data_IF_595104719783
#
_entry.id   IF_595104719783
#
_cell.length_a   1.000
_cell.length_b   1.000
_cell.length_c   1.000
_cell.angle_alpha   90.00
_cell.angle_beta   90.00
_cell.angle_gamma   90.00
#
_symmetry.space_group_name_H-M   'P 1'
#
loop_
_entity.id
_entity.type
_entity.pdbx_description
1 polymer ?
#
# COMPACT_ATOMS: atom_id res chain seq x y z
N UNK A 1 48.37 2.10 -0.56
CA UNK A 1 49.11 1.42 -1.88
C UNK A 1 48.96 -0.42 -1.85
N UNK A 2 47.33 -1.26 -1.03
CA UNK A 2 47.44 -2.65 -0.52
C UNK A 2 46.43 -2.56 -0.84
N UNK A 3 45.17 -1.94 -1.85
CA UNK A 3 43.96 -2.44 -1.76
C UNK A 3 43.13 -2.27 -3.76
N UNK A 4 44.45 -2.83 -4.51
CA UNK A 4 43.91 -2.70 -5.95
C UNK A 4 44.82 -4.52 -6.56
N UNK A 5 45.58 -5.20 -5.55
CA UNK A 5 46.00 -6.22 -5.91
C UNK A 5 45.07 -7.42 -5.84
N UNK A 6 44.04 -7.26 -5.32
CA UNK A 6 42.67 -8.59 -4.94
C UNK A 6 41.74 -8.50 -6.08
N UNK A 7 41.36 -7.55 -7.21
CA UNK A 7 40.44 -7.24 -8.03
C UNK A 7 40.60 -8.34 -9.07
N UNK A 8 40.11 -9.63 -9.16
CA UNK A 8 40.02 -10.47 -10.48
C UNK A 8 39.73 -9.75 -11.33
N UNK A 9 39.98 -9.53 -12.85
CA UNK A 9 39.63 -8.79 -14.12
C UNK A 9 38.39 -9.20 -14.33
N UNK A 10 37.28 -7.87 -14.52
CA UNK A 10 36.20 -8.48 -14.62
C UNK A 10 35.96 -9.42 -15.65
N UNK A 11 35.55 -11.12 -16.01
CA UNK A 11 35.66 -12.37 -16.55
C UNK A 11 34.95 -10.76 -18.37
N UNK A 12 35.76 -11.19 -19.11
CA UNK A 12 35.27 -10.25 -20.41
C UNK A 12 34.07 -11.22 -21.07
N UNK A 13 32.99 -10.75 -20.78
CA UNK A 13 31.73 -11.12 -21.09
C UNK A 13 31.44 -10.53 -22.36
N UNK A 14 32.08 -12.57 -22.99
CA UNK A 14 31.96 -12.38 -24.95
C UNK A 14 30.36 -11.71 -25.30
N UNK A 15 30.68 -10.85 -26.45
CA UNK A 15 29.18 -10.41 -26.99
C UNK A 15 28.43 -11.91 -27.27
N UNK A 16 27.25 -12.32 -26.28
CA UNK A 16 26.59 -13.61 -27.03
C UNK A 16 25.85 -13.65 -28.40
N UNK A 17 26.30 -14.52 -29.50
CA UNK A 17 25.71 -14.54 -30.49
C UNK A 17 24.33 -14.14 -30.43
N UNK A 18 24.00 -13.10 -31.20
CA UNK A 18 22.41 -13.22 -31.74
C UNK A 18 22.30 -14.48 -31.56
N UNK A 19 20.75 -14.84 -31.23
CA UNK A 19 20.26 -15.81 -31.36
C UNK A 19 20.75 -17.48 -30.91
N UNK A 20 20.88 -17.34 -29.40
CA UNK A 20 21.36 -18.49 -28.56
C UNK A 20 19.86 -18.55 -27.91
N UNK A 21 18.85 -20.08 -28.26
CA UNK A 21 18.00 -19.93 -27.48
C UNK A 21 18.15 -20.45 -25.94
N UNK A 22 17.00 -19.64 -24.92
CA UNK A 22 16.97 -19.80 -24.09
C UNK A 22 15.96 -18.64 -23.35
N UNK A 23 15.82 -18.69 -22.14
CA UNK A 23 14.70 -17.65 -21.55
C UNK A 23 15.65 -16.43 -20.65
N UNK A 24 15.46 -15.77 -20.26
CA UNK A 24 16.12 -14.22 -19.60
C UNK A 24 14.96 -13.79 -19.17
N UNK A 25 15.02 -14.05 -17.44
CA UNK A 25 13.78 -13.46 -16.92
C UNK A 25 14.41 -12.78 -15.30
N UNK A 26 13.98 -11.85 -15.49
CA UNK A 26 14.48 -10.55 -13.80
C UNK A 26 13.69 -10.78 -12.86
N UNK A 27 12.76 -11.10 -13.10
CA UNK A 27 11.86 -11.20 -11.88
C UNK A 27 10.24 -10.78 -12.58
N UNK A 28 10.17 -9.85 -13.39
CA UNK A 28 9.39 -9.24 -13.64
C UNK A 28 9.03 -9.44 -15.07
N UNK A 29 9.72 -8.87 -16.22
CA UNK A 29 10.01 -8.70 -17.81
C UNK A 29 11.32 -10.41 -17.91
N UNK A 30 10.78 -10.15 -19.46
CA UNK A 30 11.76 -11.30 -19.79
C UNK A 30 11.86 -11.29 -21.22
N UNK A 31 13.08 -12.16 -22.32
CA UNK A 31 12.97 -12.32 -23.23
C UNK A 31 12.77 -13.99 -23.51
N UNK A 32 12.12 -14.81 -24.32
CA UNK A 32 12.70 -16.22 -24.58
C UNK A 32 13.04 -16.20 -26.11
N UNK A 33 13.90 -16.95 -26.43
CA UNK A 33 13.93 -17.32 -27.94
C UNK A 33 13.85 -18.68 -28.17
N UNK A 34 13.77 -18.89 -28.89
CA UNK A 34 13.31 -20.49 -29.09
C UNK A 34 14.71 -20.72 -30.13
N UNK A 35 14.71 -22.17 -30.24
CA UNK A 35 15.57 -22.85 -31.73
C UNK A 35 15.13 -21.97 -32.57
N UNK A 36 16.34 -22.63 -33.47
CA UNK A 36 16.01 -22.40 -34.85
C UNK A 36 15.46 -23.87 -35.25
N UNK A 37 13.67 -24.24 -36.19
CA UNK A 37 13.39 -25.20 -36.41
C UNK A 37 12.25 -24.50 -37.68
N UNK A 38 12.39 -25.96 -38.17
CA UNK A 38 10.84 -25.82 -39.25
C UNK A 38 9.56 -25.47 -38.72
N UNK A 39 9.22 -26.02 -37.42
CA UNK A 39 8.22 -26.06 -36.59
C UNK A 39 8.62 -25.48 -35.16
N UNK A 40 9.19 -24.17 -35.24
CA UNK A 40 9.23 -23.68 -33.68
C UNK A 40 8.19 -23.56 -32.80
N UNK A 41 8.42 -23.69 -31.62
CA UNK A 41 7.83 -24.12 -30.32
C UNK A 41 6.87 -22.41 -30.13
N UNK A 42 5.29 -22.06 -29.85
CA UNK A 42 4.73 -21.15 -29.39
C UNK A 42 5.42 -20.92 -28.21
N UNK A 43 4.90 -19.56 -27.61
CA UNK A 43 5.52 -19.00 -26.26
C UNK A 43 4.88 -20.11 -24.83
N UNK A 44 4.22 -20.51 -25.31
CA UNK A 44 3.59 -21.28 -24.35
C UNK A 44 4.31 -22.58 -23.99
N UNK A 45 4.61 -23.52 -24.87
CA UNK A 45 5.42 -24.50 -25.22
C UNK A 45 6.61 -24.20 -24.72
N UNK A 46 7.18 -23.42 -25.23
CA UNK A 46 8.82 -22.60 -24.91
C UNK A 46 8.54 -22.43 -23.50
N UNK A 47 8.12 -21.60 -22.83
CA UNK A 47 8.44 -21.14 -21.64
C UNK A 47 8.02 -22.68 -20.68
N UNK A 48 6.87 -23.15 -20.69
CA UNK A 48 6.51 -24.45 -20.05
C UNK A 48 8.39 -25.42 -20.13
N UNK A 49 8.54 -25.71 -21.28
CA UNK A 49 9.67 -26.52 -21.23
C UNK A 49 10.89 -25.98 -20.15
N UNK A 50 10.78 -24.48 -20.49
CA UNK A 50 11.99 -24.23 -19.07
C UNK A 50 11.31 -24.16 -17.87
N UNK A 51 10.36 -24.79 -17.48
CA UNK A 51 10.36 -25.07 -16.00
C UNK A 51 8.60 -23.99 -16.18
N UNK A 52 8.47 -22.76 -16.22
CA UNK A 52 7.79 -21.74 -15.91
C UNK A 52 6.45 -21.70 -16.71
N UNK A 53 5.36 -21.54 -15.82
CA UNK A 53 3.72 -21.88 -15.56
C UNK A 53 3.43 -20.59 -17.07
N UNK A 54 2.98 -21.22 -17.99
CA UNK A 54 2.86 -20.39 -19.11
C UNK A 54 1.72 -18.91 -18.92
N UNK A 55 0.48 -19.94 -17.73
CA UNK A 55 -0.76 -19.18 -17.56
C UNK A 55 -0.30 -17.44 -16.52
N UNK A 56 0.94 -17.99 -16.18
CA UNK A 56 1.41 -16.24 -15.18
C UNK A 56 1.74 -15.17 -16.21
N UNK A 57 1.98 -15.51 -17.53
CA UNK A 57 2.85 -14.50 -18.16
C UNK A 57 2.17 -14.40 -19.28
N UNK A 58 2.41 -13.18 -19.76
CA UNK A 58 2.39 -12.60 -20.64
C UNK A 58 3.05 -12.29 -21.70
N UNK A 59 2.76 -12.00 -23.83
CA UNK A 59 3.56 -11.78 -24.31
C UNK A 59 3.75 -10.48 -24.73
N UNK A 60 4.42 -9.43 -24.60
CA UNK A 60 4.55 -7.67 -25.14
C UNK A 60 4.98 -7.73 -26.19
N UNK A 61 4.22 -7.01 -26.91
CA UNK A 61 4.03 -6.87 -28.30
C UNK A 61 4.29 -7.56 -29.39
N UNK A 62 4.88 -7.63 -30.69
CA UNK A 62 4.94 -8.49 -31.42
C UNK A 62 5.88 -9.24 -31.32
N UNK A 63 5.74 -10.45 -31.40
CA UNK A 63 7.10 -11.49 -31.28
C UNK A 63 8.33 -10.96 -32.94
N UNK A 64 9.28 -10.67 -32.44
CA UNK A 64 10.46 -11.02 -33.79
C UNK A 64 10.66 -12.27 -34.35
N UNK A 65 10.29 -12.18 -35.35
CA UNK A 65 10.86 -13.76 -36.50
C UNK A 65 11.85 -13.64 -36.94
N UNK A 66 13.05 -14.93 -36.93
CA UNK A 66 14.25 -14.61 -37.62
C UNK A 66 14.10 -16.11 -38.32
N UNK A 67 14.24 -15.86 -39.78
CA UNK A 67 14.33 -17.31 -40.90
C UNK A 67 15.63 -17.00 -41.06
N UNK A 68 16.40 -18.34 -41.53
CA UNK A 68 17.53 -18.63 -41.92
C UNK A 68 17.54 -20.03 -42.62
N UNK A 69 18.32 -20.37 -43.76
CA UNK A 69 18.12 -21.11 -44.41
C UNK A 69 19.90 -21.72 -44.36
N UNK A 70 19.96 -23.05 -43.84
CA UNK A 70 21.31 -23.71 -43.85
C UNK A 70 21.72 -23.48 -45.00
N UNK A 71 21.74 -24.11 -46.43
CA UNK A 71 22.17 -24.44 -47.87
C UNK A 71 21.14 -23.37 -48.74
N UNK A 72 21.10 -23.21 -50.19
CA UNK A 72 20.84 -23.06 -51.04
C UNK A 72 19.52 -23.76 -51.11
N UNK A 73 18.05 -23.53 -51.33
CA UNK A 73 16.97 -25.04 -51.89
C UNK A 73 16.92 -25.62 -50.49
N UNK A 74 17.49 -25.56 -49.26
CA UNK A 74 17.21 -26.27 -48.29
C UNK A 74 16.03 -25.57 -47.90
N UNK A 75 15.21 -26.42 -46.49
CA UNK A 75 14.66 -25.79 -45.68
C UNK A 75 14.44 -24.63 -44.59
N UNK A 76 13.81 -23.64 -44.51
CA UNK A 76 14.06 -22.54 -43.93
C UNK A 76 13.74 -22.83 -42.29
N UNK A 77 14.64 -22.52 -41.99
CA UNK A 77 14.43 -22.95 -39.77
C UNK A 77 14.03 -21.34 -39.59
N UNK A 78 12.84 -21.25 -38.64
CA UNK A 78 12.23 -20.14 -38.12
C UNK A 78 12.98 -20.31 -36.38
N UNK A 79 13.01 -18.77 -35.79
CA UNK A 79 13.10 -18.47 -34.74
C UNK A 79 12.10 -17.64 -34.07
N UNK A 80 11.59 -17.76 -33.25
CA UNK A 80 10.82 -16.59 -32.55
C UNK A 80 11.62 -16.07 -31.00
N UNK A 81 11.63 -14.84 -30.98
CA UNK A 81 12.13 -13.61 -29.78
C UNK A 81 10.82 -13.30 -29.09
N UNK A 82 10.24 -13.76 -28.19
CA UNK A 82 9.22 -12.77 -27.34
C UNK A 82 9.55 -12.20 -26.10
N UNK A 83 9.39 -11.04 -26.07
CA UNK A 83 9.35 -10.07 -24.67
C UNK A 83 7.97 -10.45 -24.04
N UNK A 84 8.59 -11.12 -22.59
CA UNK A 84 6.93 -11.23 -22.08
C UNK A 84 7.15 -10.31 -20.45
N UNK A 85 6.08 -10.68 -19.93
CA UNK A 85 6.04 -9.88 -18.35
C UNK A 85 4.95 -11.34 -17.73
N UNK A 86 5.17 -11.00 -16.48
CA UNK A 86 4.18 -11.27 -15.35
C UNK A 86 3.22 -10.99 -15.74
N UNK A 87 1.79 -11.77 -15.59
CA UNK A 87 0.41 -11.22 -15.77
C UNK A 87 0.31 -10.26 -14.93
N UNK A 88 -0.25 -9.05 -14.97
CA UNK A 88 -0.57 -8.64 -13.52
C UNK A 88 -2.31 -8.73 -13.51
N UNK A 89 -2.39 -9.02 -12.12
CA UNK A 89 -4.16 -9.04 -11.50
C UNK A 89 -4.47 -8.00 -12.48
N UNK A 90 -5.56 -7.33 -13.34
CA UNK A 90 -5.78 -6.81 -13.40
C UNK A 90 -6.95 -6.42 -12.38
N UNK A 91 -7.41 -5.36 -12.08
CA UNK A 91 -8.35 -5.10 -11.00
C UNK A 91 -9.69 -5.81 -11.74
N UNK A 92 -10.21 -6.62 -11.47
CA UNK A 92 -11.50 -7.72 -12.05
C UNK A 92 -12.75 -6.94 -10.89
N UNK A 93 -13.17 -5.90 -11.86
CA UNK A 93 -14.50 -4.62 -11.21
C UNK A 93 -15.21 -5.75 -10.94
N UNK A 94 -15.74 -6.32 -12.14
CA UNK A 94 -16.91 -7.20 -12.11
C UNK A 94 -17.02 -8.47 -11.00
N UNK A 95 -15.66 -8.87 -10.99
CA UNK A 95 -15.17 -10.01 -9.75
C UNK A 95 -15.71 -9.48 -8.55
N UNK A 96 -15.18 -8.49 -8.24
CA UNK A 96 -14.95 -7.46 -7.02
C UNK A 96 -16.79 -7.05 -6.60
N UNK A 97 -17.09 -6.60 -7.54
CA UNK A 97 -19.22 -6.57 -7.78
C UNK A 97 -19.25 -7.14 -7.31
N UNK A 98 -19.30 -8.82 -7.72
CA UNK A 98 -19.95 -9.90 -7.59
C UNK A 98 -19.82 -10.65 -6.13
N UNK A 99 -18.68 -10.70 -5.57
CA UNK A 99 -17.84 -10.72 -4.28
C UNK A 99 -18.37 -10.15 -3.05
N UNK A 100 -18.56 -8.44 -3.78
CA UNK A 100 -18.84 -7.64 -2.37
C UNK A 100 -20.50 -7.75 -2.34
N UNK A 101 -21.06 -7.43 -3.15
CA UNK A 101 -22.44 -8.17 -3.11
C UNK A 101 -22.83 -9.73 -2.40
N UNK A 102 -22.45 -10.60 -2.47
CA UNK A 102 -22.32 -11.82 -1.56
C UNK A 102 -22.04 -11.68 -0.31
N UNK A 103 -21.03 -10.66 0.16
CA UNK A 103 -20.62 -10.01 1.68
C UNK A 103 -22.35 -9.92 2.25
N UNK A 104 -22.47 -8.31 1.48
CA UNK A 104 -24.16 -7.75 1.37
C UNK A 104 -25.13 -8.40 1.89
N UNK A 105 -25.30 -9.61 1.24
CA UNK A 105 -26.44 -10.59 1.59
C UNK A 105 -26.23 -11.91 2.77
N UNK A 106 -25.04 -11.99 2.98
CA UNK A 106 -24.77 -12.59 4.03
C UNK A 106 -24.85 -11.79 5.59
N UNK A 107 -24.55 -11.04 5.11
CA UNK A 107 -24.68 -9.85 6.51
C UNK A 107 -26.35 -9.33 7.40
N UNK A 108 -27.63 -9.33 6.17
CA UNK A 108 -29.03 -9.09 6.46
C UNK A 108 -29.44 -10.62 7.36
N UNK A 109 -28.30 -11.33 7.46
CA UNK A 109 -28.75 -13.04 8.51
C UNK A 109 -28.19 -12.44 9.68
N UNK A 110 -27.38 -11.84 10.34
CA UNK A 110 -26.45 -12.35 11.56
C UNK A 110 -26.21 -11.07 12.15
N UNK A 111 -26.52 -9.27 11.63
CA UNK A 111 -26.38 -8.79 12.33
C UNK A 111 -27.05 -8.68 13.90
N UNK A 112 -26.92 -9.03 15.11
CA UNK A 112 -27.13 -8.94 16.18
C UNK A 112 -26.64 -7.38 16.61
N UNK A 113 -27.80 -7.08 17.44
CA UNK A 113 -27.86 -5.06 17.85
C UNK A 113 -26.77 -5.42 18.47
N UNK A 114 -25.47 -5.12 18.10
CA UNK A 114 -24.61 -4.50 18.96
C UNK A 114 -24.70 -3.48 20.02
N UNK A 115 -25.24 -3.58 21.77
CA UNK A 115 -25.33 -2.55 22.05
C UNK A 115 -23.72 -1.92 23.02
N UNK A 116 -23.04 -1.59 22.16
CA UNK A 116 -21.71 -1.19 22.63
C UNK A 116 -21.54 0.22 21.91
N UNK A 117 -20.83 1.31 23.14
CA UNK A 117 -20.64 2.38 22.83
C UNK A 117 -19.38 2.40 21.97
N UNK A 118 -18.82 1.00 21.90
CA UNK A 118 -17.16 1.55 21.33
C UNK A 118 -16.94 1.46 19.86
N UNK A 119 -15.92 2.47 19.81
CA UNK A 119 -15.43 2.37 18.28
C UNK A 119 -13.72 1.85 18.15
N UNK A 120 -13.52 0.90 17.31
CA UNK A 120 -12.33 0.84 17.14
C UNK A 120 -11.77 1.82 15.84
N UNK A 121 -10.26 2.58 16.29
CA UNK A 121 -10.17 2.73 15.95
C UNK A 121 -8.61 2.06 14.70
N UNK A 122 -7.90 1.76 13.57
CA UNK A 122 -7.08 1.57 12.33
C UNK A 122 -6.53 2.36 12.31
N UNK A 123 -5.45 2.32 12.54
CA UNK A 123 -4.02 2.98 11.91
C UNK A 123 -3.57 2.39 10.19
N UNK A 124 -4.08 2.92 9.32
CA UNK A 124 -3.58 2.35 8.15
C UNK A 124 -2.62 2.82 7.35
N UNK A 125 -1.22 2.36 7.43
CA UNK A 125 -0.24 3.78 7.18
C UNK A 125 1.16 3.26 6.81
N UNK A 126 1.70 4.27 5.77
CA UNK A 126 2.85 3.86 5.17
C UNK A 126 2.80 2.40 4.79
N UNK A 127 2.03 1.64 3.80
CA UNK A 127 1.84 0.56 3.38
C UNK A 127 3.19 0.49 1.87
N UNK A 128 3.68 1.47 1.28
CA UNK A 128 4.29 1.56 0.37
C UNK A 128 4.33 0.68 -0.35
N UNK A 129 3.67 0.52 -0.57
CA UNK A 129 2.89 -0.84 -1.85
C UNK A 129 4.02 -0.45 -3.22
N UNK A 130 4.86 -2.00 -3.69
CA UNK A 130 5.57 -1.85 -4.60
C UNK A 130 7.18 -2.17 -4.10
N UNK A 131 7.41 -1.07 -2.83
CA UNK A 131 8.65 -0.87 -1.93
C UNK A 131 9.39 -2.18 -1.98
N UNK A 132 10.88 -2.20 -2.46
CA UNK A 132 11.83 -3.48 -1.56
C UNK A 132 12.84 -3.18 -0.62
N UNK A 133 12.75 -3.94 0.12
CA UNK A 133 13.75 -3.10 1.36
C UNK A 133 14.43 -4.57 1.61
N UNK A 134 15.38 -4.42 3.58
CA UNK A 134 15.98 -5.72 3.66
C UNK A 134 14.83 -6.52 4.25
N UNK A 135 13.64 -6.03 4.50
CA UNK A 135 12.49 -7.01 5.12
C UNK A 135 11.51 -7.54 3.66
N UNK A 136 11.88 -7.90 2.63
CA UNK A 136 11.54 -8.19 1.16
C UNK A 136 10.67 -7.28 0.43
N UNK A 137 10.14 -7.81 -0.39
CA UNK A 137 9.16 -6.71 -1.37
C UNK A 137 7.49 -6.96 -1.44
N UNK A 138 7.32 -7.18 -2.68
CA UNK A 138 5.71 -7.24 -2.24
C UNK A 138 4.81 -8.41 -1.82
N UNK A 139 5.13 -9.45 -2.12
CA UNK A 139 5.13 -11.15 -1.80
C UNK A 139 4.80 -11.00 0.01
N UNK A 140 5.58 -10.22 0.38
CA UNK A 140 6.31 -10.07 2.19
C UNK A 140 5.18 -9.06 2.71
N UNK A 141 4.60 -8.34 2.15
CA UNK A 141 3.53 -7.13 2.47
C UNK A 141 2.57 -7.96 2.29
N UNK A 142 1.73 -8.44 1.47
CA UNK A 142 0.76 -9.37 1.20
C UNK A 142 0.46 -10.03 2.26
N UNK A 143 1.70 -11.45 2.93
CA UNK A 143 1.80 -11.57 3.60
C UNK A 143 1.45 -11.19 5.40
N UNK A 144 2.10 -9.82 5.33
CA UNK A 144 1.63 -9.47 6.55
C UNK A 144 0.29 -8.74 6.43
N UNK A 145 -0.07 -7.89 5.28
CA UNK A 145 -1.19 -7.92 5.55
C UNK A 145 -2.80 -8.81 5.92
N UNK A 146 -2.42 -9.76 5.24
CA UNK A 146 -3.26 -11.02 5.38
C UNK A 146 -3.27 -11.48 7.28
N UNK A 147 -2.20 -11.81 7.72
CA UNK A 147 -2.10 -11.41 8.96
C UNK A 147 -2.61 -10.97 10.06
N UNK A 148 -2.49 -9.60 9.41
CA UNK A 148 -3.00 -8.17 10.30
C UNK A 148 -4.64 -8.10 9.99
N UNK A 149 -5.30 -8.54 9.08
CA UNK A 149 -6.28 -8.59 8.78
C UNK A 149 -7.39 -9.94 9.98
N UNK A 150 -6.26 -11.13 9.94
CA UNK A 150 -6.90 -12.64 10.65
C UNK A 150 -6.68 -11.90 12.26
N UNK A 151 -5.73 -11.03 12.46
CA UNK A 151 -5.90 -10.67 14.40
C UNK A 151 -6.56 -9.62 14.48
N UNK A 152 -7.17 -8.82 13.42
CA UNK A 152 -8.26 -7.81 13.43
C UNK A 152 -10.04 -7.88 13.30
N UNK A 153 -9.90 -9.35 13.30
CA UNK A 153 -11.09 -10.02 12.85
C UNK A 153 -11.18 -10.57 14.56
N UNK A 154 -10.14 -11.35 15.16
CA UNK A 154 -10.03 -11.29 16.75
C UNK A 154 -10.31 -10.18 17.66
N UNK A 155 -9.82 -9.24 17.57
CA UNK A 155 -9.89 -7.71 18.03
C UNK A 155 -10.86 -7.58 18.22
N UNK A 156 -11.60 -7.14 16.84
CA UNK A 156 -13.08 -6.85 16.63
C UNK A 156 -14.39 -7.92 17.71
N UNK A 157 -13.93 -9.16 17.29
CA UNK A 157 -14.88 -10.46 18.36
C UNK A 157 -14.88 -10.34 19.89
N UNK A 158 -13.37 -9.86 19.65
CA UNK A 158 -12.97 -9.44 21.30
C UNK A 158 -14.00 -8.21 22.10
N UNK A 159 -13.68 -7.02 20.92
CA UNK A 159 -14.06 -5.80 21.55
C UNK A 159 -15.42 -5.09 21.39
N UNK A 160 -15.90 -5.99 20.32
CA UNK A 160 -17.64 -5.87 19.53
C UNK A 160 -17.45 -4.08 19.41
N UNK A 161 -16.82 -3.53 18.74
CA UNK A 161 -17.41 -2.33 18.43
C UNK A 161 -18.30 -2.38 17.44
N UNK A 162 -18.99 -0.88 17.56
CA UNK A 162 -20.31 -0.53 16.74
C UNK A 162 -20.32 0.25 15.51
N UNK A 163 -19.18 0.76 15.34
CA UNK A 163 -18.13 1.15 14.29
C UNK A 163 -16.69 0.78 14.11
N UNK A 164 -16.19 0.95 13.22
CA UNK A 164 -14.49 1.22 12.63
C UNK A 164 -14.14 2.41 12.11
N UNK A 165 -13.46 2.84 13.07
CA UNK A 165 -12.99 3.79 11.90
C UNK A 165 -11.55 3.55 11.47
N UNK A 166 -11.66 3.64 9.70
CA UNK A 166 -9.91 3.36 8.87
C UNK A 166 -9.66 4.41 8.59
N UNK A 167 -8.53 4.70 9.26
CA UNK A 167 -8.00 6.20 9.09
C UNK A 167 -6.83 5.49 7.78
N UNK A 168 -6.60 5.77 6.95
CA UNK A 168 -5.86 5.68 5.85
C UNK A 168 -4.77 7.36 6.27
N UNK A 169 -3.99 6.81 6.81
CA UNK A 169 -2.65 7.87 6.94
C UNK A 169 -1.50 8.49 6.12
N UNK A 170 -2.19 7.75 4.79
CA UNK A 170 -1.59 8.13 3.42
C UNK A 170 0.04 6.87 3.18
N UNK A 171 0.94 7.24 2.65
CA UNK A 171 1.76 6.86 1.99
C UNK A 171 1.36 4.99 1.39
N UNK A 172 0.61 4.89 1.06
CA UNK A 172 0.02 3.42 0.56
C UNK A 172 0.66 3.04 -0.77
N UNK A 173 1.25 4.12 -1.30
CA UNK A 173 2.06 3.18 -2.30
C UNK A 173 3.50 3.92 -2.15
N UNK A 174 4.71 3.52 -2.67
CA UNK A 174 5.98 3.30 -2.85
C UNK A 174 6.13 4.92 -3.50
N UNK A 175 5.53 4.85 -4.66
CA UNK A 175 5.81 5.94 -6.04
C UNK A 175 7.30 5.63 -6.45
N UNK A 176 7.47 6.53 -7.38
CA UNK A 176 8.77 6.71 -8.42
C UNK A 176 9.68 7.86 -8.31
N UNK A 177 9.25 9.05 -7.70
CA UNK A 177 9.23 10.33 -7.94
C UNK A 177 9.59 11.16 -6.61
N UNK A 178 9.89 10.65 -5.51
CA UNK A 178 9.43 11.40 -4.26
C UNK A 178 10.93 11.71 -3.50
N UNK A 179 11.79 11.36 -4.15
CA UNK A 179 13.45 11.51 -3.97
C UNK A 179 13.84 11.87 -4.69
N UNK A 180 13.54 12.47 -6.08
CA UNK A 180 14.63 12.73 -7.53
C UNK A 180 14.73 11.27 -7.96
N UNK A 181 13.69 10.46 -8.12
CA UNK A 181 13.23 9.52 -8.73
C UNK A 181 14.43 7.99 -8.82
N UNK A 182 15.36 8.01 -7.21
CA UNK A 182 15.98 7.19 -6.48
C UNK A 182 14.98 5.63 -6.08
N UNK A 183 13.46 5.86 -6.22
CA UNK A 183 13.07 5.04 -5.81
C UNK A 183 12.74 3.42 -6.95
N UNK A 184 12.98 4.25 -8.10
CA UNK A 184 13.30 3.12 -9.19
C UNK A 184 14.11 1.97 -9.33
N UNK A 185 15.28 1.46 -8.44
CA UNK A 185 15.64 0.39 -7.83
C UNK A 185 14.99 -0.36 -6.62
N UNK A 186 14.23 0.54 -6.06
CA UNK A 186 14.06 -0.77 -5.00
C UNK A 186 12.33 -0.84 -5.03
N UNK A 187 12.04 -0.74 -6.15
CA UNK A 187 10.26 -1.49 -6.58
C UNK A 187 10.18 -2.28 -7.69
N UNK A 188 9.37 -3.32 -6.81
CA UNK A 188 9.15 -4.26 -7.73
C UNK A 188 7.75 -4.14 -8.11
N UNK A 189 7.35 -3.11 -8.46
CA UNK A 189 5.68 -3.29 -9.33
C UNK A 189 5.90 -1.24 -9.83
N UNK A 190 5.25 -1.58 -11.09
CA UNK A 190 4.88 -0.37 -11.71
C UNK A 190 4.27 0.79 -11.13
N UNK A 191 3.61 1.83 -11.14
CA UNK A 191 2.82 2.69 -10.76
C UNK A 191 1.65 2.30 -10.31
N UNK A 192 1.13 1.79 -11.50
CA UNK A 192 -0.24 1.46 -11.58
C UNK A 192 -0.33 0.22 -11.46
N UNK A 193 0.36 -0.83 -11.12
CA UNK A 193 0.51 -2.09 -10.30
C UNK A 193 0.47 -1.88 -8.78
N UNK A 194 0.66 -0.59 -8.16
CA UNK A 194 1.34 -0.05 -6.86
C UNK A 194 -0.06 0.22 -6.74
N UNK A 195 -1.38 0.82 -7.00
CA UNK A 195 -2.07 1.60 -7.14
C UNK A 195 -3.23 0.93 -7.32
N UNK A 196 -3.23 -0.26 -8.04
CA UNK A 196 -4.22 -1.77 -8.37
C UNK A 196 -4.26 -2.30 -6.97
N UNK A 197 -2.63 -2.74 -6.87
CA UNK A 197 -2.74 -3.57 -5.44
C UNK A 197 -2.86 -3.28 -4.10
N UNK A 198 -2.21 -1.64 -4.22
CA UNK A 198 -3.27 -0.93 -2.69
C UNK A 198 -4.61 -0.77 -3.00
N UNK A 199 -5.34 -0.60 -3.67
CA UNK A 199 -6.89 -0.24 -3.95
C UNK A 199 -7.63 -1.80 -3.21
N UNK A 200 -6.67 -3.10 -4.04
CA UNK A 200 -7.37 -4.28 -3.68
C UNK A 200 -7.36 -4.42 -2.57
N UNK A 201 -6.26 -4.52 -1.78
CA UNK A 201 -5.74 -4.71 -0.33
C UNK A 201 -6.52 -4.13 0.68
N UNK A 202 -6.53 -2.47 0.57
CA UNK A 202 -7.51 -1.89 1.29
C UNK A 202 -9.22 -2.78 0.70
N UNK A 203 -9.29 -2.72 -0.18
CA UNK A 203 -11.11 -2.97 -0.62
C UNK A 203 -11.26 -4.44 0.41
N UNK A 204 -10.28 -5.16 0.15
CA UNK A 204 -10.58 -6.86 0.70
C UNK A 204 -10.93 -6.43 1.99
N UNK A 205 -9.87 -5.89 2.77
CA UNK A 205 -9.84 -4.94 4.17
C UNK A 205 -11.29 -4.64 4.65
N UNK A 206 -11.65 -3.57 4.00
CA UNK A 206 -12.86 -3.13 3.78
C UNK A 206 -14.33 -4.54 4.27
N UNK A 207 -14.17 -5.07 3.25
CA UNK A 207 -15.03 -6.19 3.15
C UNK A 207 -15.09 -6.84 3.98
N UNK A 208 -13.71 -7.25 4.45
CA UNK A 208 -13.75 -8.56 5.74
C UNK A 208 -14.09 -7.38 7.53
N UNK A 209 -13.81 -6.45 7.40
CA UNK A 209 -14.50 -5.26 8.13
C UNK A 209 -15.87 -5.46 8.13
N UNK A 210 -16.63 -4.75 7.25
CA UNK A 210 -18.13 -4.91 6.68
C UNK A 210 -19.03 -6.02 7.33
N UNK A 211 -18.26 -7.34 6.98
CA UNK A 211 -18.71 -8.49 7.47
C UNK A 211 -19.38 -8.72 9.18
N UNK A 212 -17.95 -7.69 9.38
CA UNK A 212 -18.14 -8.32 11.51
C UNK A 212 -18.37 -6.79 11.97
N UNK A 213 -18.73 -5.69 11.54
CA UNK A 213 -18.89 -4.48 11.96
C UNK A 213 -20.00 -3.62 10.97
N UNK A 214 -21.25 -3.04 11.98
CA UNK A 214 -22.48 -2.33 11.23
C UNK A 214 -21.83 -1.31 10.32
N UNK A 215 -20.81 -0.32 10.93
CA UNK A 215 -20.65 0.98 10.65
C UNK A 215 -18.97 0.98 10.78
N UNK A 216 -18.80 1.61 9.48
CA UNK A 216 -17.17 2.05 8.96
C UNK A 216 -17.08 3.14 7.99
N UNK A 217 -16.32 4.42 9.01
CA UNK A 217 -16.30 5.04 8.36
C UNK A 217 -14.19 5.34 7.88
N UNK A 218 -14.27 5.37 6.63
CA UNK A 218 -13.02 5.52 6.06
C UNK A 218 -12.93 6.71 5.59
N UNK A 219 -11.55 7.37 6.10
CA UNK A 219 -10.99 8.48 6.03
C UNK A 219 -9.15 8.64 5.47
N UNK A 220 -9.63 9.28 4.48
CA UNK A 220 -7.64 9.11 3.94
C UNK A 220 -7.36 11.13 3.99
N UNK A 221 -6.47 11.49 4.01
CA UNK A 221 -5.33 12.12 4.00
C UNK A 221 -4.09 11.96 2.68
N UNK A 222 -3.74 13.33 2.50
CA UNK A 222 -2.78 12.82 1.56
C UNK A 222 -1.55 13.08 1.87
N UNK A 223 -0.01 12.37 1.52
CA UNK A 223 0.95 12.27 2.00
C UNK A 223 1.98 12.42 0.68
N UNK A 224 3.62 12.56 1.46
CA UNK A 224 4.44 13.10 0.21
C UNK A 224 4.77 11.76 -0.42
N UNK A 225 4.65 10.62 -0.38
CA UNK A 225 5.21 8.90 -1.44
C UNK A 225 3.97 8.91 -1.92
N UNK A 226 3.01 9.40 -2.36
CA UNK A 226 1.16 9.04 -3.05
C UNK A 226 1.10 10.60 -3.79
N UNK A 227 2.04 12.03 -3.46
CA UNK A 227 1.78 12.92 -4.27
C UNK A 227 1.43 12.81 -5.54
N UNK A 228 1.25 13.61 -6.63
CA UNK A 228 1.39 13.83 -7.55
C UNK A 228 2.41 14.66 -7.86
N UNK A 229 3.46 13.80 -8.48
CA UNK A 229 4.71 15.04 -8.88
C UNK A 229 5.37 14.91 -10.38
N UNK A 230 5.80 15.67 -10.87
CA UNK A 230 6.43 15.50 -12.16
C UNK A 230 8.00 16.13 -11.67
N UNK A 231 9.17 15.26 -11.95
CA UNK A 231 10.92 16.03 -11.57
C UNK A 231 10.76 16.33 -10.06
N UNK A 232 10.12 15.56 -9.91
CA UNK A 232 10.31 15.47 -7.94
C UNK A 232 9.23 16.98 -7.62
N UNK A 233 8.78 17.57 -8.00
CA UNK A 233 8.11 18.73 -7.45
C UNK A 233 6.64 18.04 -7.65
N UNK A 234 5.85 18.60 -6.80
CA UNK A 234 4.54 18.33 -6.47
C UNK A 234 3.78 19.12 -7.66
N UNK A 235 2.90 18.44 -7.97
CA UNK A 235 1.67 19.33 -8.73
C UNK A 235 -0.21 19.17 -8.12
N UNK A 236 -0.41 20.18 -8.28
CA UNK A 236 -1.55 20.25 -8.25
C UNK A 236 -1.74 20.73 -6.68
N UNK A 237 -2.99 19.92 -6.07
CA UNK A 237 -3.15 20.67 -4.82
C UNK A 237 -3.06 19.51 -3.60
N UNK A 238 -3.15 19.73 -2.35
CA UNK A 238 -3.26 18.19 -1.77
C UNK A 238 -3.89 17.18 -1.74
N UNK A 239 -4.65 17.30 -2.22
CA UNK A 239 -5.29 16.05 -2.92
C UNK A 239 -5.49 15.74 -4.31
N UNK A 240 -4.52 16.11 -4.77
CA UNK A 240 -3.99 15.34 -5.80
C UNK A 240 -2.95 14.66 -5.97
N UNK A 241 -3.37 13.35 -4.90
CA UNK A 241 -2.56 12.38 -4.37
C UNK A 241 -3.26 11.26 -4.73
N UNK A 242 -2.28 9.87 -5.20
CA UNK A 242 -3.04 8.57 -5.41
C UNK A 242 -3.74 7.80 -3.93
N UNK A 243 -3.24 8.22 -3.12
CA UNK A 243 -3.82 7.89 -1.74
C UNK A 243 -5.07 8.20 -1.52
N UNK A 244 -5.74 9.24 -1.80
CA UNK A 244 -6.72 10.22 -2.04
C UNK A 244 -7.24 9.04 -3.16
N UNK A 245 -6.70 9.29 -4.61
CA UNK A 245 -7.57 8.29 -5.49
C UNK A 245 -7.85 7.32 -5.29
N UNK A 246 -7.22 6.52 -4.47
CA UNK A 246 -7.67 5.18 -4.21
C UNK A 246 -8.83 5.54 -3.40
N UNK A 247 -8.63 6.16 -1.98
CA UNK A 247 -10.23 6.36 -1.60
C UNK A 247 -11.62 6.56 -1.92
N UNK A 248 -11.21 7.51 -3.32
CA UNK A 248 -12.43 8.09 -3.85
C UNK A 248 -12.86 6.49 -4.78
N UNK A 249 -11.83 5.72 -5.41
CA UNK A 249 -12.31 4.40 -5.91
C UNK A 249 -12.95 3.81 -4.85
N UNK A 250 -12.35 3.22 -3.84
CA UNK A 250 -13.02 2.63 -2.65
C UNK A 250 -14.76 2.96 -1.99
N UNK A 251 -14.82 4.76 -2.20
CA UNK A 251 -15.89 5.28 -2.21
C UNK A 251 -17.23 4.87 -3.47
N UNK A 252 -16.96 5.23 -4.77
CA UNK A 252 -17.72 4.29 -5.67
C UNK A 252 -18.02 2.51 -5.78
N UNK A 253 -16.82 1.83 -5.19
CA UNK A 253 -17.04 0.64 -4.69
C UNK A 253 -18.14 0.31 -3.83
N UNK A 254 -17.82 0.82 -2.89
CA UNK A 254 -18.69 0.57 -1.71
C UNK A 254 -20.16 1.17 -1.95
N UNK A 255 -20.09 2.55 -2.96
CA UNK A 255 -21.42 2.78 -3.28
C UNK A 255 -22.11 1.73 -4.13
N UNK A 256 -21.69 1.02 -4.69
CA UNK A 256 -22.15 0.06 -6.39
C UNK A 256 -22.34 -0.89 -5.73
N UNK A 257 -21.65 -1.35 -4.35
CA UNK A 257 -21.92 -2.71 -3.42
C UNK A 257 -23.32 -2.38 -2.07
N UNK A 258 -23.65 -1.03 -2.34
CA UNK A 258 -24.41 -0.96 -0.90
C UNK A 258 -23.65 -1.14 0.58
N UNK A 259 -22.16 -1.39 0.57
CA UNK A 259 -21.64 -1.55 1.86
C UNK A 259 -21.99 -0.27 2.86
N UNK A 260 -21.67 -0.24 4.12
CA UNK A 260 -21.95 0.40 5.02
C UNK A 260 -20.75 1.63 5.56
N UNK A 261 -20.52 1.77 4.25
CA UNK A 261 -19.01 2.55 4.71
C UNK A 261 -19.05 3.95 3.97
N UNK A 262 -19.02 5.18 5.15
CA UNK A 262 -19.17 6.52 4.91
C UNK A 262 -17.30 7.15 4.81
N UNK A 263 -17.28 7.66 3.35
CA UNK A 263 -15.81 8.44 3.24
C UNK A 263 -15.40 9.61 3.41
N UNK A 264 -14.34 10.19 4.00
CA UNK A 264 -13.85 11.64 4.11
C UNK A 264 -12.55 12.02 3.92
N UNK A 265 -12.25 12.81 3.13
CA UNK A 265 -11.18 13.30 2.63
C UNK A 265 -10.95 14.93 2.73
N UNK A 266 -10.01 15.32 3.07
CA UNK A 266 -9.98 17.03 3.39
C UNK A 266 -10.07 17.60 2.20
N UNK A 267 -10.43 18.98 2.70
CA UNK A 267 -10.86 20.24 1.28
C UNK A 267 -9.73 20.44 0.57
N UNK A 268 -9.36 20.70 -0.70
CA UNK A 268 -8.02 20.63 -1.42
C UNK A 268 -6.94 21.47 -1.02
N UNK A 269 -7.27 22.40 0.09
CA UNK A 269 -6.00 22.93 0.18
C UNK A 269 -5.40 22.56 2.01
N UNK A 270 -6.24 21.45 2.24
CA UNK A 270 -6.00 20.98 3.32
C UNK A 270 -5.40 19.19 3.60
N UNK A 271 -4.13 19.25 4.16
CA UNK A 271 -3.49 18.01 4.45
C UNK A 271 -3.70 17.20 5.71
N UNK A 272 -5.47 17.87 6.66
CA UNK A 272 -5.79 16.97 8.07
C UNK A 272 -7.52 17.00 7.88
N UNK A 273 -7.42 16.44 8.77
CA UNK A 273 -8.77 15.61 8.99
C UNK A 273 -9.23 16.12 10.48
N UNK A 274 -10.63 16.13 10.81
CA UNK A 274 -11.01 16.01 12.30
C UNK A 274 -12.32 15.20 12.15
N UNK A 275 -12.51 14.65 13.05
CA UNK A 275 -13.89 14.02 13.31
C UNK A 275 -14.21 13.54 14.58
N UNK A 276 -15.57 14.09 14.93
CA UNK A 276 -16.36 13.79 15.93
C UNK A 276 -16.36 12.01 15.76
N UNK A 277 -15.80 11.33 16.71
CA UNK A 277 -16.38 10.29 16.95
C UNK A 277 -18.07 9.63 17.08
N UNK A 278 -18.52 10.18 17.95
CA UNK A 278 -19.09 10.46 18.79
C UNK A 278 -20.38 11.00 18.78
N UNK A 279 -20.63 12.37 17.61
CA UNK A 279 -20.94 13.73 17.95
C UNK A 279 -21.19 14.11 19.06
N UNK A 280 -19.97 14.11 20.31
CA UNK A 280 -20.15 14.59 21.50
C UNK A 280 -19.11 15.56 21.68
N UNK A 281 -18.37 15.90 20.44
CA UNK A 281 -17.36 16.69 20.86
C UNK A 281 -16.26 16.47 22.04
N UNK A 282 -16.52 15.08 22.42
CA UNK A 282 -15.23 14.62 23.10
C UNK A 282 -13.95 13.54 22.65
N UNK A 283 -14.91 12.76 21.46
CA UNK A 283 -13.38 12.02 20.91
C UNK A 283 -13.44 12.58 19.36
N UNK A 284 -12.64 13.99 19.73
CA UNK A 284 -12.25 14.12 17.94
C UNK A 284 -10.93 13.81 17.74
N UNK A 285 -10.97 12.86 16.32
CA UNK A 285 -10.08 12.44 15.89
C UNK A 285 -9.56 13.44 14.69
N UNK A 286 -8.24 13.72 15.00
CA UNK A 286 -7.03 14.48 14.16
C UNK A 286 -6.38 13.45 13.68
N UNK A 287 -6.14 13.69 11.78
CA UNK A 287 -6.16 12.81 11.21
C UNK A 287 -4.52 13.11 10.28
N UNK A 288 -3.65 13.26 10.25
CA UNK A 288 -2.41 13.96 9.29
C UNK A 288 -1.75 12.47 8.88
N UNK A 289 -0.39 13.07 7.79
CA UNK A 289 0.01 11.69 7.29
C UNK A 289 1.55 12.33 8.40
N UNK A 290 2.05 13.29 8.54
CA UNK A 290 2.95 13.28 9.09
C UNK A 290 4.77 14.17 8.77
N UNK A 291 4.55 14.49 7.45
CA UNK A 291 5.10 14.66 6.77
C UNK A 291 4.99 16.15 6.64
N UNK A 292 4.65 16.70 7.04
CA UNK A 292 4.46 18.67 7.52
C UNK A 292 5.48 18.96 8.70
N UNK A 293 6.38 17.57 9.28
CA UNK A 293 7.34 18.62 10.70
C UNK A 293 8.18 17.22 9.68
N UNK A 294 9.63 17.72 10.01
CA UNK A 294 10.98 17.44 9.64
C UNK A 294 11.47 15.98 10.24
N UNK A 295 10.68 16.38 11.80
CA UNK A 295 11.15 15.31 12.69
C UNK A 295 9.95 14.96 13.80
N UNK A 296 10.04 13.86 13.82
CA UNK A 296 8.82 12.76 14.77
C UNK A 296 8.69 14.02 16.47
N UNK A 297 9.14 14.41 16.92
CA UNK A 297 9.43 14.89 17.96
C UNK A 297 9.23 16.14 17.82
N UNK A 298 8.79 16.92 16.45
CA UNK A 298 8.05 18.30 16.02
C UNK A 298 6.48 18.17 15.15
N UNK A 299 5.85 17.10 14.89
CA UNK A 299 4.64 16.69 15.30
C UNK A 299 4.01 17.17 15.78
N UNK A 300 4.40 17.27 17.41
CA UNK A 300 3.37 17.73 18.41
C UNK A 300 3.51 18.99 18.36
N UNK A 301 4.34 20.00 18.06
CA UNK A 301 4.34 21.20 17.58
C UNK A 301 3.74 21.76 16.97
N UNK A 302 3.85 21.01 15.41
CA UNK A 302 2.80 21.49 14.72
C UNK A 302 1.30 21.46 14.56
N UNK A 303 0.94 20.27 15.42
CA UNK A 303 -0.07 20.19 16.13
C UNK A 303 -0.45 21.31 16.60
N UNK A 304 0.09 21.97 18.02
CA UNK A 304 -0.30 23.34 17.99
C UNK A 304 -0.30 24.30 17.73
N UNK A 305 1.01 24.70 16.58
CA UNK A 305 0.23 25.48 15.62
C UNK A 305 -0.93 25.29 14.87
N UNK A 306 -1.45 24.25 14.58
CA UNK A 306 -2.88 24.13 13.60
C UNK A 306 -3.60 24.44 14.66
N UNK A 307 -3.89 24.37 16.07
CA UNK A 307 -4.62 24.74 17.24
C UNK A 307 -4.66 26.21 17.68
N UNK A 308 -3.20 27.16 17.60
CA UNK A 308 -3.13 28.63 17.55
C UNK A 308 -4.05 29.00 16.21
N UNK A 309 -3.44 28.34 15.31
CA UNK A 309 -4.36 28.92 13.58
C UNK A 309 -5.83 28.73 13.80
N UNK A 310 -6.29 28.04 14.73
CA UNK A 310 -7.92 27.39 14.75
C UNK A 310 -8.11 26.87 13.26
N UNK A 311 -7.32 25.93 12.90
CA UNK A 311 -7.53 24.83 11.28
C UNK A 311 -8.68 23.48 12.43
N UNK A 312 -9.06 22.78 11.92
CA UNK A 312 -10.06 22.19 12.58
C UNK A 312 -9.08 21.03 12.94
N UNK A 313 -8.02 20.17 13.07
CA UNK A 313 -7.15 19.34 13.52
C UNK A 313 -7.12 19.66 14.81
N UNK A 314 -6.56 21.01 15.10
CA UNK A 314 -6.57 21.87 16.11
C UNK A 314 -7.19 21.52 18.05
N UNK A 315 -8.74 21.35 17.28
CA UNK A 315 -10.04 20.62 18.33
C UNK A 315 -9.30 19.50 18.90
N UNK A 316 -9.20 18.69 17.77
CA UNK A 316 -8.67 16.58 18.41
C UNK A 316 -8.01 16.87 19.56
N UNK A 317 -9.06 15.16 20.09
CA UNK A 317 -8.02 15.22 21.48
C UNK A 317 -7.76 13.65 20.82
N UNK A 318 -7.61 13.38 20.35
CA UNK A 318 -6.55 11.86 19.95
C UNK A 318 -6.29 12.49 18.15
N UNK A 319 -4.73 12.86 18.60
CA UNK A 319 -4.08 13.32 17.36
C UNK A 319 -3.52 11.72 16.58
N UNK A 320 -3.82 11.21 15.06
CA UNK A 320 -3.01 10.22 14.64
C UNK A 320 -2.14 10.38 13.21
N UNK A 321 -1.20 10.27 13.60
CA UNK A 321 -0.40 10.41 12.13
C UNK A 321 0.85 9.04 11.56
N UNK A 322 1.38 9.19 10.57
CA UNK A 322 2.06 8.29 9.84
C UNK A 322 3.89 8.47 9.90
N UNK A 323 3.93 8.62 8.77
CA UNK A 323 5.44 9.21 8.02
C UNK A 323 6.82 8.26 8.07
N UNK A 324 6.71 8.49 9.91
CA UNK A 324 8.11 8.02 10.55
C UNK A 324 8.23 6.77 11.49
N UNK A 325 7.57 5.61 10.31
CA UNK A 325 7.67 4.55 10.84
C UNK A 325 7.31 3.59 11.93
N UNK A 326 7.40 4.57 13.15
CA UNK A 326 7.83 4.20 14.40
C UNK A 326 6.46 4.43 14.94
N UNK A 327 6.18 3.32 16.28
CA UNK A 327 5.05 3.78 17.20
C UNK A 327 5.67 4.51 18.37
N UNK A 328 4.86 5.51 18.57
CA UNK A 328 4.69 6.35 19.40
C UNK A 328 3.36 6.67 20.26
N UNK A 329 2.92 6.47 21.12
CA UNK A 329 1.96 7.29 22.19
C UNK A 329 2.50 8.62 23.11
N UNK A 330 1.85 9.52 23.24
CA UNK A 330 2.10 10.44 23.69
C UNK A 330 1.44 11.18 24.12
N UNK A 331 1.24 11.53 25.36
CA UNK A 331 -0.30 12.51 25.99
C UNK A 331 0.76 14.09 26.10
N UNK A 332 0.14 14.70 26.07
CA UNK A 332 0.30 16.01 25.39
C UNK A 332 -0.01 17.03 26.25
N UNK A 333 -1.09 16.76 27.40
CA UNK A 333 -1.98 17.42 27.93
C UNK A 333 -3.48 17.48 28.09
N UNK A 334 -4.30 18.50 28.59
CA UNK A 334 -5.70 18.14 28.58
C UNK A 334 -6.37 18.97 27.98
N UNK A 335 -8.00 19.13 27.78
CA UNK A 335 -8.49 20.33 26.91
C UNK A 335 -9.23 20.59 28.27
N UNK A 336 -9.61 22.17 27.81
CA UNK A 336 -10.51 23.00 28.84
C UNK A 336 -11.49 21.81 29.19
N UNK A 337 -11.80 21.10 28.74
CA UNK A 337 -13.12 19.93 29.15
C UNK A 337 -12.44 19.20 29.97
N UNK A 338 -10.87 18.57 30.46
CA UNK A 338 -10.81 18.41 31.44
C UNK A 338 -10.47 16.42 30.55
N UNK A 339 -10.20 16.63 29.50
CA UNK A 339 -9.85 15.28 28.38
C UNK A 339 -8.80 15.66 27.72
N UNK A 340 -8.16 14.46 27.94
CA UNK A 340 -6.44 13.89 28.07
C UNK A 340 -6.47 14.34 26.17
N UNK A 341 -5.91 14.60 25.69
CA UNK A 341 -4.98 15.23 24.90
C UNK A 341 -3.31 14.07 24.18
N UNK A 342 -3.61 13.04 23.33
CA UNK A 342 -2.91 12.15 22.85
C UNK A 342 -2.70 12.57 21.37
N UNK A 343 -0.85 12.21 21.64
CA UNK A 343 -0.62 12.25 20.16
C UNK A 343 -0.02 10.15 19.74
N UNK A 344 -0.61 10.16 18.54
CA UNK A 344 -0.40 8.34 18.42
C UNK A 344 0.64 8.46 17.13
N UNK A 345 1.78 7.95 17.01
CA UNK A 345 2.43 7.85 16.10
C UNK A 345 2.30 6.36 14.90
N UNK A 346 1.71 6.08 14.18
CA UNK A 346 1.76 5.09 13.62
C UNK A 346 2.47 4.11 13.33
N UNK A 347 2.75 2.47 13.79
CA UNK A 347 3.84 1.80 12.59
C UNK A 347 3.83 1.72 11.38
N UNK A 348 4.68 1.83 10.53
CA UNK A 348 4.45 1.43 9.15
C UNK A 348 3.86 -0.49 9.10
N UNK A 349 3.63 -0.53 7.84
CA UNK A 349 3.05 -1.90 7.53
C UNK A 349 4.21 -2.51 6.20
N UNK A 350 5.58 -1.55 5.68
CA UNK A 350 6.31 -1.50 4.83
C UNK A 350 7.20 -2.44 4.67
N UNK A 351 8.54 -2.56 3.92
CA UNK A 351 9.04 -3.62 3.98
C UNK A 351 10.60 -3.14 4.92
N UNK A 352 10.33 -2.13 5.54
CA UNK A 352 11.32 -1.54 6.57
C UNK A 352 12.63 -0.50 5.41
N UNK A 353 13.12 0.11 5.95
CA UNK A 353 13.42 1.15 5.48
C UNK A 353 15.40 1.19 6.25
N UNK A 354 16.20 0.56 4.69
CA UNK A 354 17.51 0.40 5.00
C UNK A 354 18.50 1.54 5.50
N UNK A 355 17.93 2.90 4.84
CA UNK A 355 18.11 4.27 4.26
C UNK A 355 18.06 4.71 6.69
N UNK A 356 16.68 4.50 6.87
CA UNK A 356 16.99 5.02 8.39
C UNK A 356 17.30 4.39 9.48
N UNK A 357 17.32 2.99 9.07
CA UNK A 357 18.30 2.09 9.95
C UNK A 357 19.83 2.61 9.82
N UNK A 358 20.02 3.32 8.84
CA UNK A 358 22.13 3.21 8.19
C UNK A 358 22.01 4.54 9.03
N UNK A 359 21.19 5.45 8.88
CA UNK A 359 21.28 6.66 9.55
C UNK A 359 20.79 6.97 10.83
N UNK A 360 20.08 6.74 11.50
CA UNK A 360 19.33 6.64 12.94
C UNK A 360 19.64 5.84 13.62
N UNK A 361 20.15 4.85 13.44
CA UNK A 361 19.97 3.31 13.48
C UNK A 361 18.62 2.87 14.14
N UNK A 362 17.70 3.40 13.26
CA UNK A 362 15.83 3.10 14.41
C UNK A 362 15.83 1.74 13.28
N UNK A 363 15.18 0.91 13.36
CA UNK A 363 14.27 -0.16 12.76
C UNK A 363 13.48 -0.73 13.35
N UNK A 364 12.21 -0.42 13.25
CA UNK A 364 11.05 -0.64 13.48
C UNK A 364 10.23 -1.85 13.09
N UNK A 365 9.75 -3.10 14.04
CA UNK A 365 9.06 -3.65 13.66
C UNK A 365 7.70 -3.81 13.05
N UNK A 366 7.33 -3.80 11.39
CA UNK A 366 5.97 -3.95 11.13
C UNK A 366 4.94 -3.87 12.26
N UNK A 367 3.47 -3.25 11.87
CA UNK A 367 2.69 -3.85 12.86
C UNK A 367 1.15 -3.06 11.93
N UNK A 368 0.07 -3.34 12.08
CA UNK A 368 -0.80 -2.59 12.46
C UNK A 368 -1.30 -2.26 13.51
N UNK A 369 -1.03 -0.58 13.92
CA UNK A 369 -1.85 -0.10 15.16
C UNK A 369 -3.43 0.23 15.37
N UNK A 370 -3.89 -0.15 16.32
CA UNK A 370 -5.52 0.24 16.52
C UNK A 370 -5.04 0.45 17.75
N UNK A 371 -6.44 1.03 18.38
CA UNK A 371 -7.06 1.39 19.33
C UNK A 371 -8.62 1.64 19.89
N UNK A 372 -9.07 1.06 21.16
CA UNK A 372 -10.56 1.43 20.94
C UNK A 372 -10.87 2.67 21.88
N UNK A 373 -12.15 3.27 21.34
CA UNK A 373 -12.52 4.67 22.18
C UNK A 373 -13.99 4.04 22.65
N UNK A 374 -14.46 4.56 23.86
CA UNK A 374 -15.56 4.02 24.20
C UNK A 374 -16.51 5.58 24.83
N UNK A 375 -17.23 5.91 24.26
CA UNK A 375 -18.47 6.78 24.50
C UNK A 375 -18.53 7.11 25.77
N UNK A 376 -18.02 8.56 25.96
CA UNK A 376 -18.27 8.93 27.17
C UNK A 376 -16.77 8.54 27.83
N UNK A 377 -16.09 7.90 28.19
CA UNK A 377 -14.65 7.29 28.55
C UNK A 377 -13.43 8.18 28.07
N UNK A 378 -12.61 8.49 29.12
CA UNK A 378 -11.66 8.99 28.26
C UNK A 378 -10.28 8.51 27.85
N UNK A 379 -9.66 8.56 27.01
CA UNK A 379 -8.31 7.64 26.29
C UNK A 379 -7.44 7.78 27.45
N UNK A 380 -6.78 6.67 27.31
CA UNK A 380 -5.84 6.20 28.63
C UNK A 380 -4.89 5.87 27.44
N UNK A 381 -4.73 6.22 26.44
CA UNK A 381 -3.36 5.72 25.50
C UNK A 381 -3.38 4.15 25.40
N UNK A 382 -3.55 3.23 25.86
CA UNK A 382 -3.95 2.05 25.19
C UNK A 382 -3.91 1.62 23.85
N UNK A 383 -2.75 1.08 23.30
CA UNK A 383 -2.66 0.55 21.75
C UNK A 383 -2.45 -0.69 22.20
N UNK A 384 -3.40 -1.48 20.79
CA UNK A 384 -2.68 -2.65 20.08
C UNK A 384 -1.77 -2.44 18.77
N UNK A 385 -0.70 -3.19 18.74
CA UNK A 385 -0.31 -3.41 17.44
C UNK A 385 -0.15 -4.97 17.54
N UNK A 386 -0.88 -5.07 16.27
CA UNK A 386 -1.12 -6.47 15.36
C UNK A 386 -0.19 -7.04 14.73
#
# INVERSE_FOLDING_TARGET
MLLLENLKPAEKIEPRPFGRPGVIFDGNEGEATTPYSESPSSFEEFIEAAGMNPEEYEVIGTPRVSKWQQKEGGNFLTSFRFSFRLKTSNLDLPLLYAEAKKAVKKKKNTLQVIKTSKALVILWSDLQVGKVDHRGGTPQLIERVELMKSRLVELIKKEKPKKVIFADLGDTVEGFDNSGGNQLQSNDLSPMQQVDLATTLAWDTLKTLAENVPEIIYASVGSNHCQWRVRGKQQGTAVDDWGIHIGRTLARLAKETNLPITFYEPQPNDESLALDIFEDNFHILGIWHGHQSPRPDQVPTWWRQQAFGKQPVGDATIGVSGHFHHLRILELGSTTRGTSRFWIQASTLDNGSGYFKRRTGEDSQPGLVTFVLEKGVDFTGTVYKL
#
